data_IF_716659211271
#
_entry.id   IF_716659211271
#
_cell.length_a   1.000
_cell.length_b   1.000
_cell.length_c   1.000
_cell.angle_alpha   90.00
_cell.angle_beta   90.00
_cell.angle_gamma   90.00
#
_symmetry.space_group_name_H-M   'P 1'
#
loop_
_entity.id
_entity.type
_entity.pdbx_description
1 polymer ?
#
# COMPACT_ATOMS: atom_id res chain seq x y z
N UNK A 1 16.59 3.60 45.27
CA UNK A 1 17.77 3.55 43.44
C UNK A 1 17.23 2.69 42.81
N UNK A 2 16.11 2.91 42.12
CA UNK A 2 15.93 2.11 40.35
C UNK A 2 15.79 2.92 39.35
N UNK A 3 15.34 4.15 39.37
CA UNK A 3 14.93 5.25 38.63
C UNK A 3 16.03 5.10 37.07
N UNK A 4 17.33 4.89 37.29
CA UNK A 4 18.14 4.51 36.16
C UNK A 4 18.10 3.62 35.13
N UNK A 5 17.81 2.37 36.01
CA UNK A 5 17.33 1.11 34.81
C UNK A 5 15.96 1.46 34.42
N UNK A 6 14.80 2.19 34.78
CA UNK A 6 13.64 1.98 34.04
C UNK A 6 13.55 2.77 33.40
N UNK A 7 14.56 4.05 32.99
CA UNK A 7 14.79 4.90 31.77
C UNK A 7 15.16 4.37 30.29
N UNK A 8 16.14 3.04 30.62
CA UNK A 8 16.22 2.46 29.42
C UNK A 8 15.95 1.22 29.05
N UNK A 9 15.23 0.78 30.01
CA UNK A 9 14.21 -0.12 29.69
C UNK A 9 13.19 -0.10 28.46
N UNK A 10 12.73 -1.22 27.81
CA UNK A 10 12.17 -1.29 26.59
C UNK A 10 10.08 -1.07 27.13
N UNK A 11 9.54 -0.83 26.65
CA UNK A 11 7.95 -1.05 26.69
C UNK A 11 7.66 -2.66 27.34
N UNK A 12 8.34 -3.66 26.73
CA UNK A 12 8.02 -4.52 27.24
C UNK A 12 8.05 -4.98 28.52
N UNK A 13 9.53 -4.64 29.15
CA UNK A 13 10.58 -5.01 30.03
C UNK A 13 9.83 -3.89 31.11
N UNK A 14 9.40 -2.69 30.70
CA UNK A 14 8.57 -1.88 31.03
C UNK A 14 7.17 -2.26 32.13
N UNK A 15 6.54 -3.14 30.99
CA UNK A 15 5.51 -4.00 31.27
C UNK A 15 5.31 -5.04 32.33
N UNK A 16 6.59 -6.06 32.15
CA UNK A 16 6.99 -7.17 33.13
C UNK A 16 7.46 -6.66 34.17
N UNK A 17 8.05 -5.30 34.44
CA UNK A 17 8.08 -4.88 35.63
C UNK A 17 7.33 -4.62 36.70
N UNK A 18 6.18 -3.64 35.75
CA UNK A 18 4.72 -3.55 36.49
C UNK A 18 3.64 -4.91 36.98
N UNK A 19 3.96 -5.75 35.86
CA UNK A 19 3.08 -7.30 36.06
C UNK A 19 3.84 -7.86 37.46
N UNK A 20 5.04 -7.54 37.79
CA UNK A 20 5.66 -8.40 39.00
C UNK A 20 5.90 -7.83 40.13
N UNK A 21 5.74 -6.46 40.14
CA UNK A 21 5.98 -5.73 41.34
C UNK A 21 5.01 -4.20 40.74
N UNK A 22 3.57 -4.22 41.51
CA UNK A 22 2.10 -2.95 40.83
C UNK A 22 2.81 -1.84 41.64
N UNK A 23 3.77 -2.01 42.80
CA UNK A 23 3.91 -0.77 43.81
C UNK A 23 4.66 0.11 42.66
N UNK A 24 4.88 -0.15 41.15
CA UNK A 24 6.52 0.59 40.47
C UNK A 24 4.99 1.41 39.62
N UNK A 25 3.73 0.81 39.34
CA UNK A 25 2.82 1.58 38.41
C UNK A 25 2.87 2.97 38.18
N UNK A 26 2.98 4.15 39.43
CA UNK A 26 3.17 5.40 40.08
C UNK A 26 4.76 6.19 39.42
N UNK A 27 5.95 5.36 39.77
CA UNK A 27 6.98 5.49 39.10
C UNK A 27 7.29 5.24 37.54
N UNK A 28 6.31 4.42 37.38
CA UNK A 28 6.39 4.23 35.68
C UNK A 28 5.51 4.66 34.47
N UNK A 29 4.45 5.32 34.98
CA UNK A 29 3.48 6.31 34.64
C UNK A 29 3.81 7.02 33.77
N UNK A 30 5.19 8.45 34.31
CA UNK A 30 5.88 9.03 33.30
C UNK A 30 6.72 8.46 32.09
N UNK A 31 7.23 7.35 32.50
CA UNK A 31 7.47 6.56 31.26
C UNK A 31 6.98 6.13 30.32
N UNK A 32 5.75 5.80 30.39
CA UNK A 32 4.83 6.03 29.02
C UNK A 32 4.67 6.55 28.62
N UNK A 33 4.24 7.99 29.26
CA UNK A 33 4.00 9.06 28.84
C UNK A 33 5.10 9.51 27.78
N UNK A 34 6.40 9.22 28.27
CA UNK A 34 7.53 9.56 27.28
C UNK A 34 7.81 8.79 26.20
N UNK A 35 7.06 7.09 26.15
CA UNK A 35 6.69 6.81 25.19
C UNK A 35 5.84 6.84 24.30
N UNK A 36 4.57 7.43 24.64
CA UNK A 36 3.29 8.14 23.82
C UNK A 36 4.12 9.17 23.12
N UNK A 37 4.95 10.22 23.69
CA UNK A 37 5.39 11.44 22.89
C UNK A 37 6.17 11.05 21.71
N UNK A 38 7.22 9.65 22.00
CA UNK A 38 7.95 9.72 21.17
C UNK A 38 7.33 8.67 19.53
N UNK A 39 6.07 7.97 20.32
CA UNK A 39 6.19 7.33 18.88
C UNK A 39 4.46 7.89 18.38
N UNK A 40 3.71 8.08 19.25
CA UNK A 40 2.13 8.88 18.51
C UNK A 40 2.24 9.89 18.66
N UNK A 41 2.48 10.99 17.57
CA UNK A 41 2.11 12.56 17.56
C UNK A 41 1.17 12.63 17.70
N UNK A 42 0.28 13.63 18.28
CA UNK A 42 -1.17 14.14 18.07
C UNK A 42 -1.57 13.04 19.42
N UNK A 43 -1.29 11.79 20.13
CA UNK A 43 -2.05 10.91 20.95
C UNK A 43 -2.57 11.63 21.92
N UNK A 44 -3.74 11.53 22.29
CA UNK A 44 -4.64 11.94 23.31
C UNK A 44 -5.02 10.81 24.08
N UNK A 45 -4.89 11.02 25.41
CA UNK A 45 -5.69 10.17 26.72
C UNK A 45 -7.10 10.41 26.41
N UNK A 46 -7.71 9.39 26.85
CA UNK A 46 -9.10 9.05 26.89
C UNK A 46 -9.81 9.05 28.18
N UNK A 47 -10.65 9.45 28.30
CA UNK A 47 -11.23 10.08 29.50
C UNK A 47 -11.05 8.29 30.59
N UNK A 48 -10.55 8.67 31.99
CA UNK A 48 -10.03 7.81 32.69
C UNK A 48 -8.34 6.20 32.13
N UNK A 49 -8.21 6.54 30.94
CA UNK A 49 -7.24 6.29 30.30
C UNK A 49 -5.89 6.51 30.64
N UNK A 50 -5.28 5.38 31.27
CA UNK A 50 -3.85 5.25 31.61
C UNK A 50 -2.69 5.56 30.54
N UNK A 51 -1.61 6.02 30.93
CA UNK A 51 -0.75 5.94 29.50
C UNK A 51 -0.18 5.26 29.01
N UNK A 52 -0.15 4.14 29.95
CA UNK A 52 0.02 2.73 29.40
C UNK A 52 -0.98 2.06 28.47
N UNK A 53 -2.41 2.46 28.77
CA UNK A 53 -3.26 2.03 27.89
C UNK A 53 -3.54 2.40 26.74
N UNK A 54 -3.23 3.99 26.57
CA UNK A 54 -2.73 5.07 25.30
C UNK A 54 -2.05 4.34 24.41
N UNK A 55 -0.55 3.79 25.28
CA UNK A 55 0.28 3.17 24.12
C UNK A 55 0.04 1.99 23.83
N UNK A 56 -0.39 1.02 24.52
CA UNK A 56 -1.07 -0.68 24.02
C UNK A 56 -1.82 -0.31 23.30
N UNK A 57 -3.09 0.86 22.90
CA UNK A 57 -4.00 0.91 21.96
C UNK A 57 -3.06 1.36 20.50
N UNK A 58 -2.26 2.80 20.99
CA UNK A 58 -1.91 3.00 19.62
C UNK A 58 -0.77 1.90 18.81
N UNK A 59 0.08 0.84 19.73
CA UNK A 59 1.09 0.18 19.46
C UNK A 59 0.14 -1.01 18.33
N UNK A 60 -1.45 -1.38 19.32
CA UNK A 60 -1.51 -2.45 18.29
C UNK A 60 -2.24 -1.91 17.04
N UNK A 61 -2.85 -0.72 16.98
CA UNK A 61 -3.60 0.11 16.03
C UNK A 61 -2.16 0.24 14.64
N UNK A 62 -0.91 0.19 15.34
CA UNK A 62 0.27 0.43 14.49
C UNK A 62 0.37 -0.48 14.02
N UNK A 63 0.80 -1.60 14.22
CA UNK A 63 0.90 -3.37 14.39
C UNK A 63 -0.31 -3.88 13.16
N UNK A 64 -1.40 -3.49 13.57
CA UNK A 64 -2.70 -3.62 12.55
C UNK A 64 -2.24 -3.21 10.96
N UNK A 65 -1.82 -1.78 11.48
CA UNK A 65 -1.68 -1.07 9.61
C UNK A 65 -0.72 -1.58 9.05
N UNK A 66 0.83 -2.00 9.77
CA UNK A 66 2.05 -2.54 9.52
C UNK A 66 2.09 -3.92 8.96
N UNK A 67 0.93 -4.46 9.41
CA UNK A 67 0.36 -6.14 8.62
C UNK A 67 -0.53 -5.92 7.33
N UNK A 68 -1.33 -4.62 7.52
CA UNK A 68 -2.12 -4.57 6.58
C UNK A 68 -1.17 -3.97 5.08
N UNK A 69 -0.07 -3.42 5.62
CA UNK A 69 0.47 -2.65 4.36
C UNK A 69 1.48 -3.67 3.80
N UNK A 70 2.18 -4.75 4.53
CA UNK A 70 3.19 -5.85 4.17
C UNK A 70 2.48 -6.54 3.70
N UNK A 71 0.98 -7.00 3.97
CA UNK A 71 0.41 -8.04 3.07
C UNK A 71 -0.02 -7.53 1.83
N UNK A 72 -0.36 -6.31 1.60
CA UNK A 72 -0.51 -5.25 0.36
C UNK A 72 0.96 -5.86 -0.49
N UNK A 73 2.06 -5.44 0.10
CA UNK A 73 3.29 -5.51 -0.61
C UNK A 73 3.65 -6.91 -1.35
N UNK A 74 3.43 -8.09 -0.08
CA UNK A 74 3.48 -9.37 -0.58
C UNK A 74 2.67 -9.42 -2.07
N UNK A 75 1.29 -8.92 -1.47
CA UNK A 75 0.18 -9.52 -2.85
C UNK A 75 0.99 -8.76 -4.61
N UNK A 76 1.30 -7.69 -4.26
CA UNK A 76 1.19 -7.04 -5.18
C UNK A 76 2.77 -7.87 -6.02
N UNK A 77 4.08 -8.10 -5.48
CA UNK A 77 5.31 -8.81 -5.72
C UNK A 77 4.51 -9.81 -6.11
N UNK A 78 3.98 -10.91 -5.76
CA UNK A 78 3.48 -12.27 -6.62
C UNK A 78 2.53 -11.49 -7.69
N UNK A 79 1.74 -10.81 -7.65
CA UNK A 79 1.07 -9.98 -8.82
C UNK A 79 1.93 -9.88 -10.24
N UNK A 80 3.17 -9.46 -9.78
CA UNK A 80 4.03 -8.57 -10.85
C UNK A 80 4.92 -10.21 -11.43
N UNK A 81 5.60 -11.20 -10.83
CA UNK A 81 5.63 -12.23 -10.95
C UNK A 81 4.71 -13.27 -11.91
N UNK A 82 3.29 -13.16 -11.36
CA UNK A 82 2.31 -13.90 -12.42
C UNK A 82 2.37 -13.38 -13.57
N UNK A 83 2.26 -12.09 -13.51
CA UNK A 83 2.30 -10.72 -14.98
C UNK A 83 3.52 -11.52 -15.74
N UNK A 84 4.56 -11.64 -15.04
CA UNK A 84 5.98 -11.79 -16.20
C UNK A 84 6.02 -13.21 -16.48
N UNK A 85 5.07 -14.36 -15.51
CA UNK A 85 5.15 -15.76 -16.29
C UNK A 85 4.09 -15.42 -17.59
N UNK A 86 2.88 -15.11 -17.67
CA UNK A 86 2.54 -14.35 -19.05
C UNK A 86 2.73 -14.04 -20.26
N UNK A 87 3.72 -13.33 -20.05
CA UNK A 87 4.41 -12.78 -21.24
C UNK A 87 5.14 -13.87 -21.99
N UNK A 88 4.58 -14.61 -23.38
CA UNK A 88 4.86 -14.90 -24.62
C UNK A 88 6.55 -14.26 -24.67
N UNK A 89 7.51 -15.06 -24.85
CA UNK A 89 8.78 -14.07 -24.96
C UNK A 89 8.35 -13.84 -27.01
N UNK A 90 8.94 -12.85 -27.05
CA UNK A 90 9.34 -12.58 -28.53
C UNK A 90 10.14 -13.29 -29.15
N UNK A 91 9.79 -14.17 -30.41
CA UNK A 91 10.60 -14.97 -30.81
C UNK A 91 11.51 -13.93 -31.85
N UNK A 92 12.53 -13.58 -31.15
CA UNK A 92 14.03 -12.60 -32.07
C UNK A 92 14.75 -13.63 -33.42
N UNK A 93 14.16 -14.83 -33.71
CA UNK A 93 14.78 -15.95 -34.72
C UNK A 93 13.82 -15.40 -35.78
N UNK A 94 12.47 -15.48 -35.79
CA UNK A 94 11.82 -14.98 -36.89
C UNK A 94 12.21 -13.95 -37.74
N UNK A 95 12.37 -14.30 -39.09
CA UNK A 95 12.62 -12.98 -39.87
C UNK A 95 11.25 -12.21 -40.33
N UNK A 96 11.43 -10.87 -39.64
CA UNK A 96 10.45 -10.04 -39.89
C UNK A 96 9.97 -9.94 -41.53
N UNK A 97 9.36 -10.60 -41.99
CA UNK A 97 8.62 -10.12 -43.27
C UNK A 97 7.58 -8.42 -43.52
N UNK A 98 9.03 -7.83 -43.96
CA UNK A 98 8.36 -6.15 -44.08
C UNK A 98 7.49 -6.02 -45.95
N UNK A 99 7.33 -8.00 -46.38
CA UNK A 99 7.19 -7.63 -47.87
C UNK A 99 5.44 -7.99 -47.53
N UNK A 100 4.22 -7.10 -46.85
CA UNK A 100 2.99 -7.43 -47.35
C UNK A 100 2.33 -6.35 -46.60
N UNK A 101 2.29 -4.70 -47.69
CA UNK A 101 1.59 -3.94 -47.68
C UNK A 101 0.50 -4.51 -48.70
N UNK A 102 -0.37 -5.15 -48.69
CA UNK A 102 -1.67 -5.63 -49.80
C UNK A 102 -2.47 -4.79 -49.21
N UNK A 103 -3.40 -4.15 -50.10
CA UNK A 103 -4.91 -3.84 -49.59
C UNK A 103 -5.70 -4.96 -49.90
N UNK A 104 -6.94 -4.93 -49.34
CA UNK A 104 -7.96 -5.35 -49.28
C UNK A 104 -8.12 -7.03 -49.06
N UNK A 105 -8.76 -7.64 -47.97
CA UNK A 105 -10.13 -8.34 -47.69
C UNK A 105 -10.66 -8.25 -46.42
N UNK A 106 -11.43 -7.43 -45.63
CA UNK A 106 -11.76 -7.96 -44.44
C UNK A 106 -12.73 -9.15 -44.32
N UNK A 107 -13.04 -10.53 -43.92
CA UNK A 107 -13.94 -11.47 -44.23
C UNK A 107 -14.07 -11.57 -43.00
N UNK A 108 -14.99 -11.08 -42.04
CA UNK A 108 -14.99 -12.04 -40.00
C UNK A 108 -15.54 -12.98 -40.71
N UNK A 109 -15.19 -14.46 -40.36
CA UNK A 109 -15.31 -15.89 -39.86
C UNK A 109 -15.89 -15.51 -38.36
N UNK A 110 -16.95 -15.65 -38.45
CA UNK A 110 -17.76 -15.81 -36.99
C UNK A 110 -17.44 -16.95 -36.46
N UNK A 111 -16.38 -16.97 -35.37
CA UNK A 111 -17.27 -18.22 -34.37
C UNK A 111 -17.20 -17.80 -33.03
N UNK A 112 -18.64 -18.91 -33.08
CA UNK A 112 -19.57 -18.85 -31.58
C UNK A 112 -18.94 -19.17 -30.38
N UNK A 113 -19.00 -18.80 -29.94
CA UNK A 113 -18.36 -19.12 -28.39
C UNK A 113 -19.69 -18.74 -27.64
N UNK A 114 -19.86 -20.43 -26.60
CA UNK A 114 -21.24 -20.41 -25.90
C UNK A 114 -21.02 -18.72 -24.87
N UNK A 115 -22.63 -18.20 -24.32
CA UNK A 115 -23.43 -17.19 -23.64
C UNK A 115 -22.67 -17.98 -22.42
N UNK A 116 -22.20 -16.90 -21.69
CA UNK A 116 -22.49 -16.59 -19.95
C UNK A 116 -22.70 -15.26 -20.03
N UNK A 117 -23.98 -15.31 -19.08
CA UNK A 117 -25.01 -14.11 -18.93
C UNK A 117 -24.21 -13.55 -17.88
N UNK A 118 -23.28 -12.36 -18.27
CA UNK A 118 -23.10 -11.03 -16.99
C UNK A 118 -24.08 -9.99 -17.92
N UNK A 119 -24.74 -9.57 -16.94
CA UNK A 119 -25.60 -8.15 -16.79
C UNK A 119 -24.48 -7.07 -16.54
N UNK A 120 -23.63 -6.18 -17.91
CA UNK A 120 -23.14 -4.99 -17.98
C UNK A 120 -24.29 -3.90 -17.91
N UNK A 121 -24.84 -3.28 -17.18
CA UNK A 121 -25.33 -2.04 -16.88
C UNK A 121 -24.41 -0.86 -17.98
N UNK A 122 -24.64 -0.68 -18.90
CA UNK A 122 -24.20 0.88 -19.65
C UNK A 122 -23.80 1.77 -18.76
N UNK A 123 -22.03 2.33 -18.83
CA UNK A 123 -21.78 2.97 -18.07
C UNK A 123 -21.04 3.93 -19.46
N UNK A 124 -21.71 5.01 -19.15
CA UNK A 124 -20.78 5.82 -20.26
C UNK A 124 -19.27 5.99 -19.59
N UNK A 125 -18.20 5.37 -20.08
CA UNK A 125 -17.02 6.05 -20.17
C UNK A 125 -16.54 7.69 -20.76
N UNK A 126 -16.44 8.47 -19.75
CA UNK A 126 -15.86 10.10 -20.36
C UNK A 126 -14.76 9.41 -20.56
N UNK A 127 -14.47 10.41 -21.50
CA UNK A 127 -12.92 10.13 -22.40
C UNK A 127 -12.19 11.21 -21.33
N UNK A 128 -10.79 10.50 -20.63
CA UNK A 128 -10.48 11.60 -19.37
C UNK A 128 -9.69 12.64 -20.39
N UNK A 129 -9.09 13.54 -19.54
CA UNK A 129 -8.93 14.74 -19.97
C UNK A 129 -7.19 15.11 -19.73
N UNK A 130 -6.77 15.50 -20.76
CA UNK A 130 -5.44 15.31 -20.81
C UNK A 130 -4.84 16.80 -19.49
N UNK A 131 -4.17 16.44 -18.84
CA UNK A 131 -3.36 16.90 -17.50
C UNK A 131 -2.69 18.24 -18.45
N UNK A 132 -3.39 19.48 -17.76
CA UNK A 132 -2.83 20.74 -18.19
C UNK A 132 -0.87 20.85 -18.52
N UNK A 133 -0.01 19.86 -17.96
CA UNK A 133 0.68 19.82 -18.35
C UNK A 133 1.60 19.15 -19.49
N UNK A 134 0.56 18.78 -19.91
CA UNK A 134 0.68 18.07 -21.23
C UNK A 134 0.43 18.73 -22.67
N UNK A 135 -1.03 19.58 -21.99
CA UNK A 135 -0.94 20.45 -23.42
C UNK A 135 0.14 21.37 -23.60
N UNK A 136 0.92 21.97 -22.71
CA UNK A 136 2.05 22.76 -23.01
C UNK A 136 2.91 22.02 -23.70
N UNK A 137 3.34 20.70 -23.43
CA UNK A 137 4.54 19.65 -24.16
C UNK A 137 3.82 19.98 -25.40
N UNK A 138 3.08 19.34 -25.75
CA UNK A 138 2.32 18.85 -27.24
C UNK A 138 2.22 20.64 -28.08
N UNK A 139 2.29 21.77 -27.63
CA UNK A 139 2.56 22.99 -28.22
C UNK A 139 4.08 23.12 -28.67
N UNK A 140 4.73 22.97 -27.39
CA UNK A 140 6.11 22.79 -28.08
C UNK A 140 6.79 22.27 -28.69
N UNK A 141 6.11 21.12 -29.12
CA UNK A 141 6.37 19.74 -29.98
C UNK A 141 5.77 20.26 -31.51
N UNK A 142 4.40 20.60 -31.51
CA UNK A 142 4.23 20.85 -32.94
C UNK A 142 4.31 22.47 -33.17
N UNK A 143 5.28 23.00 -32.63
CA UNK A 143 5.78 24.65 -33.07
C UNK A 143 6.59 24.25 -33.85
N UNK A 144 6.47 24.13 -35.83
CA UNK A 144 7.01 25.27 -36.67
C UNK A 144 7.41 26.13 -36.67
N UNK A 145 8.58 26.79 -36.76
CA UNK A 145 8.89 28.08 -36.67
C UNK A 145 8.50 29.12 -37.20
#
# INVERSE_FOLDING_TARGET
MVKPILTVATPEQLHAIIDNNPDYADDVEPLWQHFCALHFKDAKREEYETYYELYLRKHTENEARLQRITELAKRKKAETIDTARHTKPLNIREPINRHSINSNKVTRQVLNLPSSKSHRGQTKVKKPAIPPLLKKALKVYNGKN
#
